data_IF_128111144872
#
_entry.id   IF_128111144872
#
_cell.length_a   1.000
_cell.length_b   1.000
_cell.length_c   1.000
_cell.angle_alpha   90.00
_cell.angle_beta   90.00
_cell.angle_gamma   90.00
#
_symmetry.space_group_name_H-M   'P 1'
#
loop_
_entity.id
_entity.type
_entity.pdbx_description
1 polymer ?
#
# COMPACT_ATOMS: atom_id res chain seq x y z
N UNK A 1 0.59 60.66 -13.58
CA UNK A 1 -0.10 60.98 -15.00
C UNK A 1 0.62 60.21 -15.94
N UNK A 2 -0.21 58.44 -15.94
CA UNK A 2 0.09 57.81 -16.91
C UNK A 2 -0.79 57.88 -18.35
N UNK A 3 -0.45 58.31 -19.55
CA UNK A 3 -1.38 57.60 -20.27
C UNK A 3 -1.57 57.00 -21.00
N UNK A 4 -3.28 56.76 -21.33
CA UNK A 4 -4.01 55.42 -21.54
C UNK A 4 -3.15 55.17 -22.84
N UNK A 5 -2.58 53.93 -23.03
CA UNK A 5 -1.99 52.59 -24.14
C UNK A 5 -3.28 52.83 -25.13
N UNK A 6 -3.38 53.37 -26.02
CA UNK A 6 -4.43 52.26 -26.80
C UNK A 6 -4.24 51.45 -27.02
N UNK A 7 -4.74 50.18 -26.83
CA UNK A 7 -4.43 48.86 -27.33
C UNK A 7 -5.12 49.22 -28.66
N UNK A 8 -4.12 49.28 -29.53
CA UNK A 8 -4.46 48.87 -31.31
C UNK A 8 -4.40 47.38 -31.55
N UNK A 9 -6.28 46.81 -30.88
CA UNK A 9 -6.58 45.80 -31.93
C UNK A 9 -5.90 45.24 -32.79
N UNK A 10 -5.04 44.63 -32.82
CA UNK A 10 -4.16 43.75 -34.10
C UNK A 10 -4.99 42.61 -34.58
N UNK A 11 -6.14 42.48 -35.63
CA UNK A 11 -6.78 42.11 -36.03
C UNK A 11 -5.23 41.00 -36.94
N UNK A 12 -5.85 39.56 -37.32
CA UNK A 12 -4.90 38.88 -37.64
C UNK A 12 -5.02 39.05 -39.39
N UNK A 13 -4.20 38.70 -39.97
CA UNK A 13 -3.79 39.59 -41.80
C UNK A 13 -5.05 38.93 -42.52
N UNK A 14 -5.42 37.59 -41.66
CA UNK A 14 -6.32 36.73 -42.61
C UNK A 14 -7.81 37.75 -42.71
N UNK A 15 -8.32 37.55 -40.80
CA UNK A 15 -9.05 38.76 -41.07
C UNK A 15 -9.43 40.29 -41.90
N UNK A 16 -8.08 40.95 -41.97
CA UNK A 16 -7.71 42.09 -42.69
C UNK A 16 -8.17 41.72 -43.94
N UNK A 17 -7.71 40.56 -44.27
CA UNK A 17 -8.02 40.21 -46.03
C UNK A 17 -9.48 39.56 -46.12
N UNK A 18 -10.06 39.02 -45.18
CA UNK A 18 -11.69 38.65 -45.32
C UNK A 18 -12.39 40.25 -45.15
N UNK A 19 -12.15 41.45 -44.60
CA UNK A 19 -12.69 42.42 -44.19
C UNK A 19 -12.60 43.17 -45.57
N UNK A 20 -11.52 43.30 -46.29
CA UNK A 20 -10.88 43.99 -47.53
C UNK A 20 -11.72 43.29 -48.65
N UNK A 21 -12.41 41.57 -48.63
CA UNK A 21 -13.14 41.30 -49.67
C UNK A 21 -15.15 41.55 -49.36
N UNK A 22 -15.35 42.24 -47.99
CA UNK A 22 -16.58 42.25 -47.86
C UNK A 22 -16.75 43.39 -48.36
N UNK A 23 -15.90 44.90 -49.01
CA UNK A 23 -15.92 45.92 -49.50
C UNK A 23 -16.13 45.78 -51.13
N UNK A 24 -17.25 44.61 -51.93
CA UNK A 24 -17.05 44.78 -53.26
C UNK A 24 -18.86 45.08 -53.67
N UNK A 25 -18.84 46.27 -53.67
CA UNK A 25 -19.96 46.92 -54.56
C UNK A 25 -19.59 47.43 -55.95
N UNK A 26 -20.37 47.72 -56.61
CA UNK A 26 -20.21 48.27 -58.16
C UNK A 26 -19.65 49.62 -57.97
N UNK A 27 -19.96 50.06 -57.14
CA UNK A 27 -19.96 51.90 -56.96
C UNK A 27 -19.30 52.03 -55.51
N UNK A 28 -18.54 51.16 -54.99
CA UNK A 28 -17.25 51.50 -53.72
C UNK A 28 -16.53 50.68 -53.83
N UNK A 29 -15.76 50.55 -55.21
CA UNK A 29 -14.01 50.05 -55.46
C UNK A 29 -13.44 51.09 -54.78
N UNK A 30 -12.68 50.94 -53.51
CA UNK A 30 -11.33 51.95 -53.05
C UNK A 30 -10.34 51.46 -53.65
N UNK A 31 -10.14 50.72 -54.56
CA UNK A 31 -8.91 50.85 -55.22
C UNK A 31 -8.76 51.57 -56.91
N UNK A 32 -9.66 52.09 -57.21
CA UNK A 32 -10.10 53.07 -58.34
C UNK A 32 -10.30 54.61 -58.03
N UNK A 33 -9.22 55.19 -58.58
CA UNK A 33 -9.28 56.78 -58.18
C UNK A 33 -10.39 57.25 -58.61
N UNK A 34 -11.16 58.03 -57.69
CA UNK A 34 -12.33 58.62 -58.17
C UNK A 34 -12.90 59.38 -59.35
N UNK A 35 -12.07 59.47 -59.69
CA UNK A 35 -11.64 59.76 -61.54
C UNK A 35 -12.26 59.21 -62.24
N UNK A 36 -11.59 57.91 -62.35
CA UNK A 36 -11.96 56.52 -62.95
C UNK A 36 -12.78 56.13 -63.31
N UNK A 37 -13.28 56.41 -61.92
CA UNK A 37 -14.52 55.32 -61.73
C UNK A 37 -15.75 56.51 -62.03
N UNK A 38 -15.71 57.47 -62.01
CA UNK A 38 -17.25 58.42 -62.33
C UNK A 38 -16.92 58.62 -63.91
N UNK A 39 -15.48 58.12 -64.58
CA UNK A 39 -15.60 58.08 -65.86
C UNK A 39 -16.38 56.65 -66.65
N UNK A 40 -15.86 55.47 -65.55
CA UNK A 40 -16.65 54.65 -65.98
C UNK A 40 -17.86 54.33 -65.97
N UNK A 41 -18.42 55.12 -65.07
CA UNK A 41 -20.00 55.29 -64.69
C UNK A 41 -20.71 56.11 -65.69
N UNK A 42 -19.74 57.05 -66.42
CA UNK A 42 -20.27 58.58 -67.59
C UNK A 42 -19.25 58.44 -68.36
N UNK A 43 -19.43 57.23 -69.51
CA UNK A 43 -18.35 57.23 -70.77
C UNK A 43 -18.13 58.23 -71.52
N UNK A 44 -19.67 58.75 -72.02
CA UNK A 44 -20.16 59.93 -72.70
C UNK A 44 -21.39 60.67 -72.31
N UNK A 45 -21.45 61.95 -72.72
CA UNK A 45 -22.18 63.08 -72.35
C UNK A 45 -23.47 62.94 -72.37
N UNK A 46 -24.39 61.60 -73.22
CA UNK A 46 -25.22 60.40 -73.22
C UNK A 46 -25.64 60.20 -72.13
N UNK A 47 -24.99 59.50 -71.25
CA UNK A 47 -24.47 58.17 -69.99
C UNK A 47 -25.22 59.73 -68.57
N UNK A 48 -24.77 61.13 -68.74
CA UNK A 48 -25.53 61.94 -67.46
C UNK A 48 -26.80 61.71 -67.72
N UNK A 49 -27.49 61.13 -68.58
CA UNK A 49 -29.12 61.19 -68.30
C UNK A 49 -29.68 60.31 -67.13
N UNK A 50 -29.07 58.94 -67.23
CA UNK A 50 -28.98 58.34 -65.92
C UNK A 50 -28.55 58.66 -64.98
N UNK A 51 -27.77 59.70 -64.18
CA UNK A 51 -27.14 60.52 -63.24
C UNK A 51 -28.20 60.31 -61.94
N UNK A 52 -29.27 60.43 -62.22
CA UNK A 52 -30.36 60.21 -60.99
C UNK A 52 -30.34 58.87 -60.50
N UNK A 53 -30.68 58.01 -61.50
CA UNK A 53 -30.50 56.92 -61.72
C UNK A 53 -29.41 56.06 -60.63
N UNK A 54 -28.17 56.39 -60.79
CA UNK A 54 -26.86 56.29 -60.49
C UNK A 54 -27.13 56.69 -58.77
N UNK A 55 -27.64 57.88 -58.69
CA UNK A 55 -27.68 58.44 -56.95
C UNK A 55 -28.75 57.58 -56.24
N UNK A 56 -29.59 57.55 -56.94
CA UNK A 56 -30.66 56.67 -56.11
C UNK A 56 -30.23 55.10 -55.38
N UNK A 57 -29.03 54.91 -56.45
CA UNK A 57 -28.42 53.35 -56.60
C UNK A 57 -27.77 53.40 -55.50
N UNK A 58 -27.09 54.35 -55.49
CA UNK A 58 -25.34 54.46 -54.23
C UNK A 58 -26.86 55.23 -53.24
N UNK A 59 -27.38 55.84 -52.75
CA UNK A 59 -28.62 56.37 -51.57
C UNK A 59 -28.84 54.84 -51.71
N UNK A 60 -29.33 53.60 -51.86
CA UNK A 60 -30.15 52.96 -51.46
C UNK A 60 -28.74 51.91 -50.68
N UNK A 61 -27.69 52.09 -51.63
CA UNK A 61 -26.30 51.19 -51.06
C UNK A 61 -26.03 51.31 -50.03
N UNK A 62 -26.10 52.92 -49.97
CA UNK A 62 -25.84 53.57 -48.24
C UNK A 62 -26.60 52.94 -47.01
N UNK A 63 -27.73 53.14 -47.44
CA UNK A 63 -28.73 52.73 -46.55
C UNK A 63 -29.20 51.06 -46.38
N UNK A 64 -28.56 50.22 -47.37
CA UNK A 64 -28.60 49.15 -47.01
C UNK A 64 -27.09 48.59 -46.20
N UNK A 65 -26.13 49.58 -46.36
CA UNK A 65 -24.77 49.14 -45.27
C UNK A 65 -24.96 50.07 -44.27
N UNK A 66 -25.79 51.30 -44.15
CA UNK A 66 -26.14 51.22 -42.96
C UNK A 66 -26.89 50.53 -41.89
N UNK A 67 -27.30 49.84 -42.54
CA UNK A 67 -28.75 48.59 -41.98
C UNK A 67 -27.87 47.76 -41.55
N UNK A 68 -26.70 47.10 -42.29
CA UNK A 68 -26.03 46.29 -42.15
C UNK A 68 -25.10 46.47 -41.05
N UNK A 69 -24.39 48.13 -40.92
CA UNK A 69 -23.51 48.60 -39.56
C UNK A 69 -24.43 48.30 -38.43
N UNK A 70 -25.59 48.24 -38.36
CA UNK A 70 -26.89 48.83 -37.17
C UNK A 70 -26.94 47.23 -37.02
N UNK A 71 -26.74 46.31 -37.20
CA UNK A 71 -27.24 45.14 -37.21
C UNK A 71 -25.79 44.46 -36.53
N UNK A 72 -24.75 44.25 -37.46
CA UNK A 72 -23.16 44.17 -36.67
C UNK A 72 -22.79 44.47 -35.29
N UNK A 73 -23.33 45.94 -35.07
CA UNK A 73 -22.94 46.57 -33.70
C UNK A 73 -23.71 45.78 -32.75
N UNK A 74 -24.74 45.48 -33.04
CA UNK A 74 -25.78 45.32 -32.08
C UNK A 74 -25.69 43.76 -31.92
N UNK A 75 -25.10 42.79 -33.06
CA UNK A 75 -24.63 41.84 -32.32
C UNK A 75 -23.05 41.62 -32.41
N UNK A 76 -22.88 42.11 -32.07
CA UNK A 76 -21.03 42.63 -31.67
C UNK A 76 -21.45 42.73 -30.20
N UNK A 77 -21.96 43.65 -29.40
CA UNK A 77 -22.03 44.17 -28.33
C UNK A 77 -23.11 43.17 -27.63
N UNK A 78 -24.03 42.03 -27.77
CA UNK A 78 -24.95 41.24 -27.77
C UNK A 78 -23.57 39.87 -27.22
N UNK A 79 -22.61 39.86 -28.46
CA UNK A 79 -21.18 38.15 -28.20
C UNK A 79 -20.43 38.84 -27.17
N UNK A 80 -20.22 39.92 -27.22
CA UNK A 80 -19.07 40.55 -25.85
C UNK A 80 -19.66 40.22 -24.73
N UNK A 81 -21.28 40.52 -24.24
CA UNK A 81 -21.78 40.39 -23.03
C UNK A 81 -21.70 38.81 -22.67
N UNK A 82 -21.96 38.19 -23.68
CA UNK A 82 -22.22 37.01 -23.74
C UNK A 82 -20.45 36.32 -23.40
N UNK A 83 -19.87 36.06 -23.80
CA UNK A 83 -18.43 36.28 -23.88
C UNK A 83 -17.88 36.57 -22.41
N UNK A 84 -18.00 37.99 -22.01
CA UNK A 84 -17.66 38.56 -20.31
C UNK A 84 -18.23 37.52 -19.74
N UNK A 85 -19.87 37.21 -19.55
CA UNK A 85 -20.29 36.60 -18.90
C UNK A 85 -19.73 34.59 -18.91
N UNK A 86 -19.92 33.87 -19.99
CA UNK A 86 -19.06 32.77 -20.21
C UNK A 86 -17.48 32.69 -19.29
N UNK A 87 -16.52 33.74 -19.39
CA UNK A 87 -15.15 34.01 -19.14
C UNK A 87 -15.49 34.28 -17.45
N UNK A 88 -16.19 35.03 -17.08
CA UNK A 88 -16.55 34.87 -15.43
C UNK A 88 -17.18 33.77 -15.30
N UNK A 89 -17.83 33.25 -15.70
CA UNK A 89 -18.20 31.81 -15.31
C UNK A 89 -17.07 30.34 -15.30
N UNK A 90 -16.53 30.81 -15.88
CA UNK A 90 -14.94 29.74 -16.03
C UNK A 90 -14.55 30.14 -15.09
N UNK A 91 -13.78 31.41 -15.04
CA UNK A 91 -13.31 31.42 -13.66
C UNK A 91 -13.41 31.48 -12.19
N UNK A 92 -14.57 31.58 -12.10
CA UNK A 92 -15.18 31.15 -10.61
C UNK A 92 -15.26 29.69 -10.71
N UNK A 93 -15.97 28.66 -11.87
CA UNK A 93 -15.89 27.20 -11.63
C UNK A 93 -14.09 27.24 -11.72
N UNK A 94 -12.84 27.87 -12.53
CA UNK A 94 -11.47 27.12 -11.47
C UNK A 94 -11.60 27.51 -10.61
N UNK A 95 -11.67 28.99 -9.77
CA UNK A 95 -11.63 28.95 -8.60
C UNK A 95 -12.10 28.34 -7.41
N UNK A 96 -13.52 27.34 -7.99
CA UNK A 96 -14.12 26.83 -7.19
C UNK A 96 -13.74 25.09 -7.49
N UNK A 97 -12.81 24.74 -8.04
CA UNK A 97 -12.26 23.12 -8.45
C UNK A 97 -10.70 23.63 -7.59
N UNK A 98 -10.22 24.80 -7.47
CA UNK A 98 -8.56 25.02 -6.76
C UNK A 98 -9.18 24.79 -5.34
N UNK A 99 -10.37 25.03 -4.81
CA UNK A 99 -10.41 25.31 -3.50
C UNK A 99 -11.00 23.79 -3.18
N UNK A 100 -11.61 22.72 -3.91
CA UNK A 100 -11.94 20.87 -3.93
C UNK A 100 -10.77 20.60 -4.32
N UNK A 101 -9.62 21.01 -4.46
CA UNK A 101 -8.50 20.39 -4.72
C UNK A 101 -7.74 20.39 -3.43
N UNK A 102 -7.74 21.57 -2.89
CA UNK A 102 -6.44 21.85 -1.74
C UNK A 102 -7.55 21.49 -0.62
N UNK A 103 -9.11 20.83 -0.52
CA UNK A 103 -9.63 20.16 0.35
C UNK A 103 -9.34 18.79 0.11
N UNK A 104 -9.26 18.35 -1.00
CA UNK A 104 -8.82 17.10 -0.91
C UNK A 104 -7.84 16.45 -0.40
N UNK A 105 -6.63 17.90 -0.99
CA UNK A 105 -5.37 17.09 -0.29
C UNK A 105 -5.20 17.71 1.03
N UNK A 106 -6.05 18.21 1.52
CA UNK A 106 -5.70 18.20 2.76
C UNK A 106 -6.34 17.15 3.87
N UNK A 107 -7.66 16.55 3.41
CA UNK A 107 -8.42 15.12 3.99
C UNK A 107 -7.24 14.16 3.25
N UNK A 108 -6.71 14.09 2.58
CA UNK A 108 -5.70 12.97 2.07
C UNK A 108 -4.31 12.43 3.10
N UNK A 109 -3.71 14.31 3.04
CA UNK A 109 -2.58 14.65 4.31
C UNK A 109 -3.11 13.80 5.48
N UNK A 110 -4.37 14.19 5.94
CA UNK A 110 -5.18 13.89 7.41
C UNK A 110 -5.39 12.15 7.46
N UNK A 111 -5.86 11.68 6.40
CA UNK A 111 -5.94 10.49 5.95
C UNK A 111 -4.61 9.40 5.97
N UNK A 112 -3.87 10.05 5.44
CA UNK A 112 -2.43 9.27 5.52
C UNK A 112 -1.63 9.54 6.63
N UNK A 113 -1.93 10.91 7.40
CA UNK A 113 -1.72 10.75 9.18
C UNK A 113 -1.94 9.53 9.75
N UNK A 114 -3.31 9.22 9.60
CA UNK A 114 -4.04 8.33 10.37
C UNK A 114 -3.14 6.96 10.20
N UNK A 115 -3.37 6.63 8.94
CA UNK A 115 -2.87 5.12 8.05
C UNK A 115 -1.58 4.88 8.94
N UNK A 116 -0.75 5.95 8.54
CA UNK A 116 0.80 6.16 9.43
C UNK A 116 0.61 5.82 10.33
N UNK A 117 -0.25 6.11 11.60
CA UNK A 117 -0.27 5.89 12.62
C UNK A 117 -0.84 4.42 13.44
N UNK A 118 -1.70 4.59 12.73
CA UNK A 118 -2.72 2.60 12.55
C UNK A 118 -1.65 1.85 12.01
N UNK A 119 -0.46 2.06 10.94
CA UNK A 119 0.48 0.90 10.75
C UNK A 119 1.68 0.94 12.29
N UNK A 120 1.57 2.15 12.53
CA UNK A 120 2.88 2.04 13.68
C UNK A 120 1.90 0.82 14.87
N UNK A 121 0.80 1.41 14.86
CA UNK A 121 0.23 0.21 16.19
C UNK A 121 0.19 -0.93 15.85
N UNK A 122 -0.01 -1.17 14.61
CA UNK A 122 -0.03 -2.78 14.37
C UNK A 122 0.97 -3.20 14.05
N UNK A 123 2.17 -2.37 14.34
CA UNK A 123 3.64 -2.85 14.14
C UNK A 123 4.00 -3.25 15.43
N UNK A 124 3.58 -2.28 16.76
CA UNK A 124 3.40 -2.26 17.93
C UNK A 124 3.07 -3.17 18.70
N UNK A 125 1.79 -3.58 18.40
CA UNK A 125 0.70 -4.99 18.31
C UNK A 125 1.36 -6.36 18.01
N UNK A 126 2.06 -6.17 16.56
CA UNK A 126 2.74 -8.03 16.06
C UNK A 126 4.07 -7.67 17.09
N UNK A 127 4.82 -7.17 17.86
CA UNK A 127 5.79 -7.40 18.37
C UNK A 127 5.41 -7.56 19.82
N UNK A 128 4.38 -7.14 20.60
CA UNK A 128 4.07 -7.12 21.69
C UNK A 128 3.04 -9.21 22.10
N UNK A 129 2.46 -9.13 20.56
CA UNK A 129 1.95 -10.86 20.55
C UNK A 129 3.32 -11.68 20.39
N UNK A 130 4.06 -11.06 19.98
CA UNK A 130 5.25 -11.83 19.24
C UNK A 130 6.28 -12.16 20.99
N UNK A 131 6.38 -10.86 21.61
CA UNK A 131 6.72 -11.13 22.91
C UNK A 131 6.65 -12.22 24.21
N UNK A 132 5.12 -11.88 23.84
CA UNK A 132 4.09 -12.60 25.13
C UNK A 132 4.14 -13.96 24.42
N UNK A 133 4.27 -14.60 23.25
CA UNK A 133 4.07 -15.34 22.42
C UNK A 133 5.41 -16.32 23.02
N UNK A 134 6.26 -15.47 22.91
CA UNK A 134 7.81 -16.09 23.07
C UNK A 134 7.60 -16.67 25.11
N UNK A 135 6.97 -15.25 25.95
CA UNK A 135 7.34 -15.33 26.93
C UNK A 135 6.45 -16.67 27.47
N UNK A 136 4.78 -17.02 26.81
CA UNK A 136 4.18 -18.14 27.39
C UNK A 136 4.99 -19.30 26.78
N UNK A 137 5.72 -19.43 25.72
CA UNK A 137 6.04 -20.55 25.30
C UNK A 137 7.88 -20.77 26.30
N UNK A 138 8.12 -19.82 26.59
CA UNK A 138 9.15 -20.07 27.76
C UNK A 138 8.80 -20.76 29.04
N UNK A 139 7.69 -19.78 29.79
CA UNK A 139 7.15 -20.14 30.76
C UNK A 139 6.81 -21.41 30.80
N UNK A 140 5.73 -22.33 29.78
CA UNK A 140 5.79 -23.76 29.16
C UNK A 140 6.96 -24.53 29.40
N UNK A 141 7.88 -24.15 28.93
CA UNK A 141 9.09 -25.08 28.10
C UNK A 141 9.64 -24.94 30.44
N UNK A 142 9.52 -24.04 31.14
CA UNK A 142 10.26 -23.96 32.51
C UNK A 142 9.44 -25.19 33.05
N UNK A 143 7.82 -24.93 32.91
CA UNK A 143 7.21 -25.53 33.90
C UNK A 143 6.97 -27.36 33.84
N UNK A 144 7.76 -27.27 32.45
CA UNK A 144 7.87 -28.83 31.72
C UNK A 144 9.18 -29.48 32.51
N UNK A 145 9.85 -28.37 32.44
CA UNK A 145 11.55 -28.27 32.73
C UNK A 145 11.00 -28.95 34.53
N UNK A 146 10.69 -27.96 35.57
CA UNK A 146 10.48 -28.09 36.34
C UNK A 146 9.40 -29.20 37.17
N UNK A 147 8.38 -29.82 36.82
CA UNK A 147 7.43 -30.89 36.74
C UNK A 147 8.16 -32.23 36.16
N UNK A 148 8.98 -31.85 35.33
CA UNK A 148 10.05 -33.06 35.25
C UNK A 148 10.92 -33.63 35.67
N UNK A 149 11.59 -32.86 35.91
CA UNK A 149 12.67 -33.21 37.54
C UNK A 149 11.82 -33.59 38.49
N UNK A 150 10.78 -33.29 38.89
CA UNK A 150 10.15 -33.75 40.13
C UNK A 150 9.73 -35.26 40.04
N UNK A 151 9.13 -35.47 39.01
CA UNK A 151 8.63 -36.53 38.11
C UNK A 151 9.96 -37.51 38.47
N UNK A 152 11.07 -37.24 37.34
CA UNK A 152 12.07 -37.80 37.44
C UNK A 152 12.40 -38.52 38.83
N UNK A 153 12.59 -37.50 39.87
CA UNK A 153 12.80 -38.15 41.16
C UNK A 153 11.79 -38.86 41.35
N UNK A 154 10.57 -39.01 41.61
CA UNK A 154 9.65 -40.17 42.19
C UNK A 154 9.90 -41.23 41.41
N UNK A 155 10.26 -41.30 40.14
CA UNK A 155 10.42 -42.78 39.44
C UNK A 155 12.00 -43.05 40.01
N UNK A 156 12.62 -42.56 40.01
CA UNK A 156 13.76 -42.94 40.57
C UNK A 156 14.39 -43.93 41.40
N UNK A 157 12.87 -43.13 42.84
CA UNK A 157 13.10 -43.89 44.07
C UNK A 157 12.11 -45.24 44.02
N UNK A 158 11.16 -44.97 42.94
CA UNK A 158 10.17 -46.03 43.13
C UNK A 158 10.66 -47.07 41.66
N UNK A 159 12.05 -46.84 41.36
CA UNK A 159 12.76 -47.63 39.98
C UNK A 159 11.64 -48.02 39.06
N UNK A 160 11.06 -46.90 38.75
CA UNK A 160 9.74 -47.24 37.20
C UNK A 160 10.77 -46.73 36.05
N UNK A 161 11.90 -47.98 35.45
CA UNK A 161 12.89 -47.57 34.66
C UNK A 161 12.06 -47.24 33.09
N UNK A 162 10.56 -47.54 33.10
CA UNK A 162 9.80 -46.98 32.04
C UNK A 162 9.51 -45.60 31.84
N UNK A 163 8.60 -45.33 32.51
CA UNK A 163 8.37 -43.86 32.94
C UNK A 163 9.68 -42.69 32.18
N UNK A 164 10.84 -43.49 33.19
CA UNK A 164 12.06 -42.48 33.02
C UNK A 164 12.39 -42.73 31.83
N UNK A 165 12.47 -43.55 31.22
CA UNK A 165 13.00 -43.64 29.29
C UNK A 165 12.06 -42.52 28.87
N UNK A 166 10.53 -42.97 29.08
CA UNK A 166 9.80 -42.12 27.87
C UNK A 166 9.99 -40.45 28.41
N UNK A 167 10.03 -40.61 29.21
CA UNK A 167 9.94 -38.99 29.59
C UNK A 167 11.43 -37.85 29.99
N UNK A 168 12.61 -38.73 30.30
CA UNK A 168 13.69 -38.00 29.66
C UNK A 168 14.48 -37.35 28.60
N UNK A 169 14.18 -37.73 26.96
CA UNK A 169 14.79 -37.56 26.17
C UNK A 169 13.48 -35.84 26.24
N UNK A 170 12.60 -35.91 26.79
CA UNK A 170 11.55 -34.94 26.37
C UNK A 170 12.19 -33.60 27.29
N UNK A 171 12.69 -34.08 28.77
CA UNK A 171 13.30 -32.75 29.19
C UNK A 171 14.65 -32.39 29.14
N UNK A 172 15.39 -33.29 28.33
CA UNK A 172 16.47 -33.04 27.80
C UNK A 172 16.38 -31.71 26.79
N UNK A 173 15.19 -32.26 26.14
CA UNK A 173 15.59 -31.10 24.65
C UNK A 173 14.89 -29.81 25.32
N UNK A 174 14.29 -29.86 26.17
CA UNK A 174 13.30 -28.29 26.66
C UNK A 174 14.56 -27.98 27.70
N UNK A 175 15.54 -28.43 28.46
CA UNK A 175 16.55 -28.35 28.65
C UNK A 175 17.51 -27.48 28.08
N UNK A 176 17.90 -28.18 26.51
CA UNK A 176 18.49 -27.82 25.92
C UNK A 176 17.86 -25.65 25.21
N UNK A 177 16.40 -26.06 25.06
CA UNK A 177 15.97 -24.75 24.85
C UNK A 177 16.51 -23.52 25.73
N UNK A 178 16.66 -23.86 27.20
CA UNK A 178 17.15 -23.39 27.87
C UNK A 178 18.78 -22.91 28.02
N UNK A 179 19.68 -23.62 27.32
CA UNK A 179 21.25 -23.21 27.34
C UNK A 179 21.56 -21.73 27.06
N UNK A 180 20.62 -20.74 26.51
CA UNK A 180 21.06 -19.26 26.43
C UNK A 180 20.49 -18.99 27.48
N UNK A 181 20.14 -19.39 28.73
CA UNK A 181 19.45 -18.96 30.00
C UNK A 181 20.62 -19.12 30.95
N UNK A 182 21.51 -19.94 30.73
CA UNK A 182 22.55 -20.79 31.73
C UNK A 182 23.23 -19.97 32.87
N UNK A 183 23.08 -18.32 32.64
CA UNK A 183 23.71 -17.80 33.77
C UNK A 183 22.77 -17.03 34.44
N UNK A 184 21.37 -17.69 34.79
CA UNK A 184 20.77 -17.57 35.80
C UNK A 184 20.70 -18.79 36.62
N UNK A 185 20.84 -18.37 37.74
CA UNK A 185 21.10 -18.82 38.95
C UNK A 185 19.78 -19.82 39.33
N UNK A 186 18.83 -20.05 38.41
CA UNK A 186 17.49 -20.80 38.77
C UNK A 186 17.35 -22.06 37.80
N UNK A 187 17.80 -21.72 36.48
CA UNK A 187 17.84 -22.82 35.79
C UNK A 187 19.29 -23.41 35.38
N UNK A 188 20.43 -22.91 35.92
CA UNK A 188 21.97 -23.58 36.46
C UNK A 188 21.63 -24.26 37.64
N UNK A 189 20.63 -24.45 38.83
CA UNK A 189 20.55 -25.12 39.54
C UNK A 189 19.34 -26.31 39.06
N UNK A 190 18.40 -26.19 38.35
CA UNK A 190 17.32 -27.07 37.82
C UNK A 190 18.30 -28.03 36.78
N UNK A 191 19.31 -27.55 36.48
CA UNK A 191 20.38 -28.28 35.09
C UNK A 191 21.30 -28.87 36.61
N UNK A 192 21.63 -28.69 37.56
CA UNK A 192 22.57 -29.74 37.81
C UNK A 192 21.96 -30.85 39.02
N UNK A 193 20.84 -30.45 39.65
CA UNK A 193 19.66 -31.35 40.19
C UNK A 193 19.64 -32.32 39.23
N UNK A 194 19.04 -31.84 37.90
CA UNK A 194 18.99 -33.18 36.53
C UNK A 194 20.33 -33.76 36.95
N UNK A 195 21.37 -33.46 36.76
CA UNK A 195 22.54 -34.13 36.06
C UNK A 195 22.85 -35.01 37.67
N UNK A 196 22.74 -34.52 38.50
CA UNK A 196 23.09 -35.26 40.10
C UNK A 196 21.76 -36.64 39.88
N UNK A 197 20.25 -36.28 39.64
CA UNK A 197 19.32 -37.14 39.11
C UNK A 197 20.29 -38.59 38.04
N UNK A 198 20.32 -38.05 37.18
CA UNK A 198 21.01 -38.66 36.27
C UNK A 198 22.25 -39.68 36.73
N UNK A 199 23.53 -39.22 37.06
CA UNK A 199 24.65 -39.86 38.15
C UNK A 199 23.52 -40.66 38.81
N UNK A 200 22.99 -40.27 39.84
CA UNK A 200 22.54 -41.77 40.82
C UNK A 200 21.39 -42.49 40.13
N UNK A 201 20.56 -42.38 39.20
CA UNK A 201 19.79 -43.26 37.96
C UNK A 201 21.24 -44.32 37.20
N UNK A 202 22.19 -43.58 37.14
CA UNK A 202 23.03 -44.23 36.10
C UNK A 202 24.12 -45.62 37.49
N UNK A 203 24.25 -44.80 38.38
CA UNK A 203 24.57 -45.73 39.21
C UNK A 203 23.73 -46.76 40.32
N UNK A 204 22.45 -46.30 40.47
CA UNK A 204 21.05 -46.99 40.64
C UNK A 204 21.05 -48.36 39.72
N UNK A 205 21.06 -48.25 38.38
CA UNK A 205 20.73 -48.82 36.95
C UNK A 205 21.81 -49.94 37.17
N UNK A 206 22.86 -49.64 37.01
CA UNK A 206 24.58 -50.60 36.74
C UNK A 206 24.42 -51.60 38.18
N UNK A 207 24.27 -51.11 39.50
CA UNK A 207 23.74 -52.08 40.52
C UNK A 207 22.87 -52.76 40.53
N UNK A 208 21.44 -52.19 40.12
CA UNK A 208 20.64 -53.39 39.62
C UNK A 208 20.46 -54.49 38.57
N UNK A 209 20.84 -53.82 37.58
CA UNK A 209 21.42 -54.60 36.49
C UNK A 209 22.71 -56.04 36.92
N UNK A 210 23.70 -55.54 37.88
CA UNK A 210 24.32 -56.33 38.09
C UNK A 210 24.15 -57.22 39.24
N UNK A 211 22.54 -57.18 40.17
CA UNK A 211 21.98 -57.79 41.03
C UNK A 211 21.05 -58.61 40.30
N UNK A 212 20.35 -58.41 39.33
CA UNK A 212 19.71 -59.33 38.42
C UNK A 212 20.80 -60.21 37.31
N UNK A 213 21.81 -59.86 36.93
CA UNK A 213 22.37 -60.99 36.45
C UNK A 213 22.98 -62.07 37.10
N UNK A 214 23.66 -61.90 38.45
CA UNK A 214 23.56 -62.36 39.88
C UNK A 214 22.82 -63.55 39.91
N UNK A 215 21.42 -62.83 40.44
CA UNK A 215 20.37 -63.59 40.87
C UNK A 215 20.41 -64.85 39.26
N UNK A 216 19.93 -64.20 38.45
CA UNK A 216 19.74 -65.21 37.03
C UNK A 216 21.08 -65.97 37.18
N UNK A 217 22.11 -65.69 37.36
CA UNK A 217 23.31 -67.11 37.17
C UNK A 217 23.00 -67.99 38.40
N UNK A 218 22.72 -67.82 39.43
CA UNK A 218 21.89 -68.69 40.63
C UNK A 218 21.35 -69.28 40.54
N UNK A 219 19.77 -68.85 39.94
CA UNK A 219 19.11 -69.90 39.55
C UNK A 219 19.44 -70.58 38.54
N UNK A 220 20.04 -70.43 37.69
CA UNK A 220 20.36 -71.27 36.58
C UNK A 220 21.32 -72.22 37.60
N UNK A 221 22.69 -72.41 38.32
CA UNK A 221 22.85 -73.30 38.76
C UNK A 221 22.78 -74.47 39.88
N UNK A 222 21.25 -73.78 40.37
CA UNK A 222 20.34 -74.06 41.16
C UNK A 222 19.29 -75.53 40.67
N UNK A 223 19.18 -74.78 38.87
CA UNK A 223 18.44 -75.76 38.17
C UNK A 223 19.35 -76.99 38.10
N UNK A 224 20.79 -76.78 37.99
CA UNK A 224 21.29 -77.83 37.50
C UNK A 224 22.12 -78.68 38.30
N UNK A 225 22.40 -78.17 39.41
CA UNK A 225 22.28 -79.08 40.12
C UNK A 225 21.19 -79.50 41.02
N UNK A 226 19.63 -79.14 41.01
CA UNK A 226 19.03 -80.16 40.82
C UNK A 226 18.92 -81.06 39.63
N UNK A 227 19.21 -81.16 39.30
CA UNK A 227 18.95 -82.01 38.19
C UNK A 227 20.43 -83.62 38.25
N UNK A 228 21.21 -83.04 39.00
CA UNK A 228 23.04 -83.84 38.97
C UNK A 228 22.01 -84.58 40.13
N UNK A 229 21.24 -84.53 41.16
CA UNK A 229 20.92 -85.18 42.27
C UNK A 229 20.39 -85.80 42.11
N UNK A 230 18.71 -85.49 41.46
CA UNK A 230 17.95 -86.79 40.84
C UNK A 230 18.60 -87.80 40.11
N UNK A 231 19.19 -87.68 39.27
CA UNK A 231 20.51 -89.19 38.40
C UNK A 231 21.07 -89.94 39.03
N UNK A 232 21.39 -89.15 40.79
CA UNK A 232 22.11 -90.06 41.09
C UNK A 232 22.03 -90.89 42.57
N UNK A 233 20.52 -90.66 42.86
CA UNK A 233 19.86 -91.59 43.68
C UNK A 233 19.30 -92.89 43.15
N UNK A 234 20.07 -93.59 42.23
CA UNK A 234 19.64 -94.88 41.82
C UNK A 234 20.60 -96.00 41.71
N UNK A 235 21.38 -96.16 42.13
CA UNK A 235 22.77 -96.70 42.11
C UNK A 235 23.23 -96.66 44.01
N UNK A 236 22.50 -97.58 44.78
CA UNK A 236 22.98 -98.05 45.52
C UNK A 236 21.41 -99.81 46.42
N UNK A 237 21.27 -100.03 45.48
CA UNK A 237 20.81 -101.59 46.37
C UNK A 237 21.20 -102.44 45.72
N UNK A 238 22.69 -103.41 46.43
CA UNK A 238 22.65 -104.78 46.23
C UNK A 238 23.57 -105.10 48.03
#
# INVERSE_FOLDING_TARGET
MEEPSTSELKLSDDVMAEIKDMCITEYCKSKIGLIAQINKLFPTEQSLTQLDSVIVAVEGEISELDNELAYLVETNENVNELEEETLKHAQEAVVELEKSIESIKERTKSSNEIVREMTRDIKQLDIARRNLTASITTLHHLHILLTGVESLGAWVDKKDYSDIARQLPAIRNVLQFFDAYKESEQIANISKQLDKLKASLTIQLARDLKNAFQTGHQLSNRKETSRRTSSNGSSNND
#
